data_IF_146324697743
#
_entry.id   IF_146324697743
#
_cell.length_a   1.000
_cell.length_b   1.000
_cell.length_c   1.000
_cell.angle_alpha   90.00
_cell.angle_beta   90.00
_cell.angle_gamma   90.00
#
_symmetry.space_group_name_H-M   'P 1'
#
loop_
_entity.id
_entity.type
_entity.pdbx_description
1 polymer ?
#
# COMPACT_ATOMS: atom_id res chain seq x y z
N UNK A 1 -34.04 -33.56 -13.08
CA UNK A 1 -32.36 -34.05 -13.17
C UNK A 1 -32.17 -32.45 -13.74
N UNK A 2 -32.83 -31.42 -14.20
CA UNK A 2 -32.10 -30.20 -14.65
C UNK A 2 -32.27 -28.97 -13.20
N UNK A 3 -32.86 -29.40 -12.68
CA UNK A 3 -33.23 -28.22 -11.25
C UNK A 3 -31.88 -28.01 -10.03
N UNK A 4 -31.39 -29.25 -9.93
CA UNK A 4 -30.27 -29.73 -9.16
C UNK A 4 -28.90 -29.31 -9.85
N UNK A 5 -28.71 -29.04 -10.73
CA UNK A 5 -27.74 -28.59 -11.97
C UNK A 5 -27.36 -27.19 -12.20
N UNK A 6 -28.83 -26.44 -11.97
CA UNK A 6 -29.03 -25.14 -12.21
C UNK A 6 -28.40 -24.42 -10.90
N UNK A 7 -28.68 -24.75 -9.59
CA UNK A 7 -28.96 -24.95 -8.56
C UNK A 7 -27.15 -24.88 -7.83
N UNK A 8 -26.33 -25.96 -8.50
CA UNK A 8 -25.19 -26.45 -8.41
C UNK A 8 -23.93 -25.28 -8.95
N UNK A 9 -24.40 -24.92 -10.31
CA UNK A 9 -23.88 -23.99 -11.05
C UNK A 9 -24.20 -22.44 -10.08
N UNK A 10 -25.44 -22.24 -9.83
CA UNK A 10 -25.40 -20.97 -8.88
C UNK A 10 -24.71 -20.66 -7.74
N UNK A 11 -24.69 -22.43 -7.09
CA UNK A 11 -23.49 -21.81 -5.94
C UNK A 11 -22.40 -21.90 -6.05
N UNK A 12 -21.95 -22.60 -7.28
CA UNK A 12 -20.30 -22.54 -7.89
C UNK A 12 -20.07 -21.15 -8.03
N UNK A 13 -21.15 -20.67 -9.16
CA UNK A 13 -20.77 -19.29 -9.37
C UNK A 13 -20.50 -18.27 -8.21
N UNK A 14 -21.37 -18.02 -7.33
CA UNK A 14 -21.43 -17.61 -5.85
C UNK A 14 -20.55 -18.13 -4.88
N UNK A 15 -19.65 -19.00 -4.94
CA UNK A 15 -18.66 -19.32 -4.52
C UNK A 15 -17.10 -19.01 -4.82
N UNK A 16 -17.07 -18.75 -6.40
CA UNK A 16 -16.00 -18.45 -7.40
C UNK A 16 -16.19 -16.68 -7.46
N UNK A 17 -17.30 -15.98 -7.05
CA UNK A 17 -17.29 -15.06 -7.21
C UNK A 17 -16.73 -14.38 -6.25
N UNK A 18 -16.87 -14.70 -4.77
CA UNK A 18 -16.44 -14.62 -3.68
C UNK A 18 -14.67 -14.57 -3.33
N UNK A 19 -14.15 -15.52 -4.02
CA UNK A 19 -12.78 -15.87 -4.15
C UNK A 19 -12.28 -15.04 -4.95
N UNK A 20 -12.70 -14.71 -6.21
CA UNK A 20 -12.18 -14.24 -7.00
C UNK A 20 -11.94 -12.42 -6.49
N UNK A 21 -13.00 -11.78 -6.16
CA UNK A 21 -13.14 -10.33 -5.32
C UNK A 21 -12.03 -10.72 -3.76
N UNK A 22 -12.13 -11.41 -3.07
CA UNK A 22 -11.14 -11.84 -2.21
C UNK A 22 -9.28 -11.68 -2.92
N UNK A 23 -9.41 -11.99 -4.17
CA UNK A 23 -8.24 -12.41 -4.36
C UNK A 23 -8.20 -10.98 -4.94
N UNK A 24 -9.13 -9.79 -6.04
CA UNK A 24 -8.66 -8.93 -6.20
C UNK A 24 -8.15 -7.87 -5.16
N UNK A 25 -9.18 -7.95 -4.04
CA UNK A 25 -8.79 -7.56 -2.48
C UNK A 25 -7.66 -7.71 -2.32
N UNK A 26 -6.86 -8.73 -2.08
CA UNK A 26 -5.56 -8.83 -1.82
C UNK A 26 -4.34 -8.70 -2.83
N UNK A 27 -4.83 -8.50 -4.20
CA UNK A 27 -3.84 -8.07 -5.08
C UNK A 27 -3.04 -6.70 -4.69
N UNK A 28 -3.61 -5.47 -4.51
CA UNK A 28 -3.08 -3.92 -4.04
C UNK A 28 -1.65 -3.93 -3.20
N UNK A 29 -2.48 -5.04 -1.60
CA UNK A 29 -1.64 -4.83 -0.81
C UNK A 29 -0.25 -5.81 -1.40
N UNK A 30 -0.03 -6.85 -2.33
CA UNK A 30 0.75 -7.71 -3.26
C UNK A 30 1.85 -6.02 -3.27
N UNK A 31 1.14 -5.83 -4.77
CA UNK A 31 1.57 -4.26 -5.24
C UNK A 31 2.61 -3.39 -4.63
N UNK A 32 1.67 -3.23 -3.09
CA UNK A 32 2.36 -2.19 -1.90
C UNK A 32 3.30 -2.81 -1.80
N UNK A 33 3.39 -4.25 -1.54
CA UNK A 33 4.70 -4.48 -0.63
C UNK A 33 5.84 -4.65 -1.71
N UNK A 34 5.60 -4.93 -2.70
CA UNK A 34 6.46 -5.10 -4.30
C UNK A 34 7.07 -3.34 -4.34
N UNK A 35 6.51 -2.22 -4.27
CA UNK A 35 6.79 -0.84 -4.23
C UNK A 35 7.88 -0.61 -2.88
N UNK A 36 6.77 -0.72 -1.83
CA UNK A 36 7.32 -0.19 -0.65
C UNK A 36 8.55 -0.70 -0.17
N UNK A 37 8.90 -2.02 -0.73
CA UNK A 37 10.25 -2.82 -0.06
C UNK A 37 11.29 -2.19 -0.92
N UNK A 38 11.64 -2.59 -2.15
CA UNK A 38 12.44 -1.48 -3.13
C UNK A 38 12.63 -0.29 -2.61
N UNK A 39 11.73 0.89 -1.72
CA UNK A 39 11.83 2.04 -1.97
C UNK A 39 12.42 2.17 -0.24
N UNK A 40 11.98 1.39 0.31
CA UNK A 40 12.65 1.70 1.82
C UNK A 40 13.86 1.18 1.80
N UNK A 41 14.56 0.26 0.68
CA UNK A 41 15.66 0.15 0.50
C UNK A 41 16.82 1.65 -0.02
N UNK A 42 16.13 1.98 -1.20
CA UNK A 42 16.64 3.07 -1.82
C UNK A 42 16.49 4.35 -0.88
N UNK A 43 15.79 4.42 -0.26
CA UNK A 43 15.77 5.50 0.92
C UNK A 43 16.21 5.38 2.22
N UNK A 44 16.98 3.72 2.40
CA UNK A 44 17.63 3.91 3.96
C UNK A 44 19.08 3.52 3.31
N UNK A 45 19.55 3.05 2.15
CA UNK A 45 20.77 3.16 2.01
C UNK A 45 21.79 4.19 0.61
N UNK A 46 20.45 4.66 0.08
CA UNK A 46 20.74 5.68 -0.94
C UNK A 46 20.34 6.75 -1.24
N UNK A 47 19.53 7.59 -0.64
CA UNK A 47 18.74 8.44 -0.50
C UNK A 47 18.96 9.63 -1.68
N UNK A 48 20.23 9.65 -1.59
CA UNK A 48 20.52 10.59 -3.09
C UNK A 48 20.20 10.26 -4.45
N UNK A 49 19.82 9.02 -4.58
CA UNK A 49 19.28 8.46 -5.75
C UNK A 49 17.57 8.73 -6.51
N UNK A 50 16.88 9.00 -4.85
CA UNK A 50 15.45 9.66 -5.05
C UNK A 50 15.63 11.06 -4.74
N UNK A 51 16.99 11.19 -4.05
CA UNK A 51 16.61 12.81 -3.86
C UNK A 51 17.55 13.46 -3.91
N UNK A 52 17.73 15.02 -4.58
CA UNK A 52 19.17 15.74 -4.20
C UNK A 52 19.71 15.89 -2.64
N UNK A 53 19.44 14.55 -1.93
CA UNK A 53 20.15 15.25 -0.14
C UNK A 53 21.41 14.69 -0.30
N UNK A 54 22.39 15.88 -0.15
CA UNK A 54 23.72 15.37 0.49
C UNK A 54 23.25 14.76 1.97
N UNK A 55 23.74 13.21 2.54
CA UNK A 55 23.83 13.41 3.78
C UNK A 55 25.08 13.84 4.36
N UNK A 56 25.23 14.66 4.81
CA UNK A 56 26.44 15.07 5.65
C UNK A 56 27.01 14.68 7.17
N UNK A 57 26.09 13.77 7.69
CA UNK A 57 25.95 13.68 9.10
C UNK A 57 25.66 11.96 9.12
N UNK A 58 26.74 11.67 10.07
CA UNK A 58 25.77 9.91 10.55
C UNK A 58 24.63 9.81 11.34
N UNK A 59 23.91 11.09 11.91
CA UNK A 59 23.10 11.09 12.33
C UNK A 59 21.97 11.26 11.26
N UNK A 60 21.83 11.80 9.99
CA UNK A 60 20.81 11.55 9.23
C UNK A 60 20.84 10.32 8.39
N UNK A 61 21.95 9.48 8.53
CA UNK A 61 22.33 8.37 7.96
C UNK A 61 21.49 7.36 8.76
N UNK A 62 21.52 7.50 9.88
CA UNK A 62 20.68 6.55 11.35
C UNK A 62 19.12 6.89 11.21
N UNK A 63 18.41 8.10 11.37
CA UNK A 63 17.42 8.34 10.38
C UNK A 63 16.61 7.96 8.82
N UNK A 64 17.33 8.02 8.14
CA UNK A 64 16.85 7.35 7.13
C UNK A 64 16.84 5.74 7.04
N UNK A 65 18.05 5.13 7.95
CA UNK A 65 17.47 3.54 7.95
C UNK A 65 16.61 3.36 9.08
N UNK A 66 15.97 4.25 10.07
CA UNK A 66 14.89 4.41 11.14
C UNK A 66 13.98 4.33 10.21
N UNK A 67 13.15 5.14 8.97
CA UNK A 67 12.19 5.46 8.39
C UNK A 67 12.51 3.71 7.40
N UNK A 68 13.69 2.87 6.85
CA UNK A 68 13.65 2.12 6.26
C UNK A 68 13.19 1.30 7.23
N UNK A 69 13.28 1.03 8.37
CA UNK A 69 12.73 -0.31 9.03
C UNK A 69 11.07 0.26 9.35
N UNK A 70 10.83 0.86 9.36
CA UNK A 70 9.10 1.81 9.53
C UNK A 70 8.69 1.02 8.38
N UNK A 71 9.32 1.47 7.13
CA UNK A 71 8.42 1.03 5.75
C UNK A 71 8.38 -0.40 5.82
N UNK A 72 9.89 -1.42 6.24
CA UNK A 72 9.60 -2.30 6.02
C UNK A 72 9.02 -3.45 7.33
N UNK A 73 8.61 -2.95 8.20
CA UNK A 73 7.69 -2.95 9.52
C UNK A 73 6.58 -3.32 8.98
N UNK A 74 5.83 -2.16 8.21
CA UNK A 74 4.42 -2.24 7.59
C UNK A 74 4.37 -3.29 6.40
N UNK A 75 5.52 -3.54 5.80
CA UNK A 75 5.66 -4.28 4.95
C UNK A 75 5.40 -5.42 5.27
N UNK A 76 6.10 -6.13 6.33
CA UNK A 76 6.15 -7.69 7.21
C UNK A 76 4.51 -7.76 7.38
N UNK A 77 3.92 -6.56 8.08
CA UNK A 77 2.33 -6.69 8.53
C UNK A 77 1.29 -7.16 7.31
N UNK A 78 1.76 -6.44 6.17
CA UNK A 78 1.14 -6.99 4.37
C UNK A 78 1.04 -8.34 4.52
N UNK A 79 2.58 -8.75 4.13
CA UNK A 79 2.29 -9.77 3.79
C UNK A 79 1.87 -10.82 4.96
N UNK A 80 1.79 -10.47 6.41
CA UNK A 80 0.85 -11.29 7.15
C UNK A 80 -0.27 -11.07 6.84
N UNK A 81 -0.80 -10.27 6.77
CA UNK A 81 -2.11 -9.88 6.25
C UNK A 81 -2.51 -10.82 5.01
N UNK A 82 -1.52 -11.45 4.54
CA UNK A 82 -1.94 -11.67 3.07
C UNK A 82 -2.37 -13.11 3.44
N UNK A 83 -1.49 -14.13 4.30
CA UNK A 83 -1.30 -15.06 4.90
C UNK A 83 -2.36 -15.77 5.39
N UNK A 84 -2.62 -14.65 6.41
CA UNK A 84 -3.88 -14.86 7.80
C UNK A 84 -4.80 -14.06 7.37
N UNK A 85 -5.88 -14.43 7.30
CA UNK A 85 -7.18 -13.92 6.57
C UNK A 85 -7.71 -12.75 7.94
N UNK A 86 -7.05 -13.21 9.59
CA UNK A 86 -7.28 -12.72 10.88
C UNK A 86 -6.77 -11.43 10.96
N UNK A 87 -5.70 -10.87 9.61
CA UNK A 87 -4.90 -9.84 9.81
C UNK A 87 -4.91 -9.22 8.33
N UNK A 88 -6.20 -9.87 7.44
CA UNK A 88 -6.40 -8.77 6.38
C UNK A 88 -6.56 -7.75 6.40
N UNK A 89 -7.51 -7.65 7.35
CA UNK A 89 -8.83 -6.11 7.44
C UNK A 89 -7.51 -5.22 8.34
N UNK A 90 -6.70 -5.90 9.33
CA UNK A 90 -5.65 -4.67 9.98
C UNK A 90 -4.58 -4.22 8.54
N UNK A 91 -4.14 -5.50 7.59
CA UNK A 91 -3.21 -4.71 6.64
C UNK A 91 -3.91 -4.16 5.81
N UNK A 92 -5.12 -3.92 4.93
CA UNK A 92 -5.42 -3.14 4.47
C UNK A 92 -5.44 -1.65 5.04
N UNK A 93 -6.56 -1.76 6.64
CA UNK A 93 -6.16 -1.07 6.80
C UNK A 93 -4.98 0.06 7.06
N UNK A 94 -4.22 -0.55 7.45
CA UNK A 94 -2.54 -0.09 7.67
C UNK A 94 -2.22 0.47 6.23
N UNK A 95 -2.14 -0.73 5.27
CA UNK A 95 -1.60 -0.16 3.83
C UNK A 95 -2.37 1.37 3.65
N UNK A 96 -3.60 1.31 3.98
CA UNK A 96 -4.85 2.63 3.11
C UNK A 96 -3.94 3.78 4.02
N UNK A 97 -3.90 3.68 5.21
CA UNK A 97 -3.41 5.04 6.02
C UNK A 97 -1.98 5.04 5.70
N UNK A 98 -1.11 4.46 5.81
CA UNK A 98 0.34 4.44 5.13
C UNK A 98 0.33 5.12 3.90
N UNK A 99 -0.05 4.93 2.90
CA UNK A 99 -0.55 5.53 1.43
C UNK A 99 -0.89 7.06 1.63
N UNK A 100 -2.14 7.13 2.76
CA UNK A 100 -2.46 8.94 2.76
C UNK A 100 -2.05 9.42 3.66
N UNK A 101 -0.92 8.76 4.40
CA UNK A 101 -0.01 9.51 5.47
C UNK A 101 0.84 9.99 4.37
N UNK A 102 1.42 9.38 3.53
CA UNK A 102 2.65 9.70 2.87
C UNK A 102 2.09 10.74 2.02
N UNK A 103 1.18 10.66 1.16
CA UNK A 103 -0.07 11.63 0.70
C UNK A 103 0.02 13.01 0.83
N UNK A 104 -0.37 13.16 1.93
CA UNK A 104 -1.15 14.07 2.97
C UNK A 104 0.41 14.86 3.76
N UNK A 105 1.28 14.17 3.62
CA UNK A 105 2.84 14.60 4.27
C UNK A 105 3.39 15.25 3.15
N UNK A 106 3.24 15.06 1.86
CA UNK A 106 4.05 15.30 0.44
C UNK A 106 2.90 16.90 0.16
N UNK A 107 1.76 16.74 0.39
CA UNK A 107 0.83 17.68 0.13
C UNK A 107 1.24 19.12 1.19
N UNK A 108 1.53 19.08 2.19
CA UNK A 108 1.32 19.47 2.81
C UNK A 108 2.98 20.19 2.71
N UNK A 109 3.90 19.53 2.37
CA UNK A 109 5.27 20.05 2.43
C UNK A 109 5.12 20.42 0.89
N UNK A 110 4.65 20.42 -0.10
CA UNK A 110 4.06 21.02 -1.13
C UNK A 110 4.04 22.21 -0.87
N UNK A 111 3.10 22.60 -0.25
CA UNK A 111 2.49 24.00 0.48
C UNK A 111 3.66 24.74 1.15
N UNK A 112 3.96 24.24 1.98
CA UNK A 112 5.03 24.57 3.14
C UNK A 112 6.31 25.06 2.41
N UNK A 113 6.82 24.29 1.27
CA UNK A 113 8.42 23.97 1.24
C UNK A 113 8.72 24.20 -0.26
N UNK A 114 7.29 24.27 -1.37
CA UNK A 114 7.50 24.42 -2.75
C UNK A 114 7.15 23.49 -3.46
N UNK A 115 7.06 23.35 -4.87
CA UNK A 115 7.38 22.52 -5.84
C UNK A 115 8.43 21.07 -5.71
N UNK A 116 8.75 20.05 -5.57
CA UNK A 116 9.57 19.15 -5.35
C UNK A 116 9.97 18.48 -7.03
N UNK A 117 11.11 18.24 -7.59
CA UNK A 117 10.71 17.38 -8.61
C UNK A 117 9.61 17.04 -8.83
N UNK A 118 9.63 16.79 -10.54
CA UNK A 118 8.12 15.89 -11.19
C UNK A 118 7.29 14.86 -10.97
N UNK A 119 8.36 13.90 -10.72
CA UNK A 119 8.47 12.36 -10.37
C UNK A 119 7.99 12.68 -8.95
N UNK A 120 7.86 13.44 -8.23
CA UNK A 120 7.71 13.60 -6.37
C UNK A 120 6.17 14.02 -6.63
N UNK A 121 5.53 14.74 -7.58
CA UNK A 121 4.14 15.30 -7.74
C UNK A 121 3.35 13.91 -8.36
N UNK A 122 3.68 13.31 -8.96
CA UNK A 122 3.31 12.39 -9.90
C UNK A 122 2.79 11.29 -8.55
N UNK A 123 4.27 11.06 -7.71
CA UNK A 123 3.87 9.73 -6.60
C UNK A 123 2.65 10.35 -6.00
N UNK A 124 2.77 11.58 -5.12
CA UNK A 124 1.76 11.59 -4.10
C UNK A 124 0.37 11.79 -5.07
N UNK A 125 0.08 11.97 -6.26
CA UNK A 125 -0.56 11.66 -6.88
C UNK A 125 -1.78 10.69 -6.73
N UNK A 126 -0.35 9.79 -7.52
CA UNK A 126 -0.91 8.15 -7.57
C UNK A 126 -1.15 7.93 -6.07
N UNK A 127 -0.63 8.19 -5.14
CA UNK A 127 -0.54 7.35 -3.35
C UNK A 127 -1.68 8.24 -2.88
N UNK A 128 -2.40 9.41 -3.57
CA UNK A 128 -3.67 10.01 -2.94
C UNK A 128 -4.60 8.96 -3.62
N UNK A 129 -4.83 8.82 -4.90
CA UNK A 129 -5.70 8.02 -5.45
C UNK A 129 -5.82 6.92 -5.38
N UNK A 130 -4.44 6.14 -5.05
CA UNK A 130 -4.33 4.41 -4.58
C UNK A 130 -5.45 4.53 -2.90
N UNK A 131 -5.10 5.78 -2.31
CA UNK A 131 -5.16 5.53 -1.02
C UNK A 131 -7.28 5.89 -1.29
N UNK A 132 -7.88 6.67 -1.90
CA UNK A 132 -9.24 6.70 -2.36
C UNK A 132 -9.95 5.97 -2.76
N UNK A 133 -9.50 4.65 -3.62
CA UNK A 133 -9.33 4.00 -3.98
C UNK A 133 -9.79 2.31 -2.92
N UNK A 134 -8.69 2.26 -1.98
CA UNK A 134 -8.47 1.54 -0.95
C UNK A 134 -9.52 1.66 0.34
N UNK A 135 -10.30 2.82 0.39
CA UNK A 135 -11.53 3.37 0.73
C UNK A 135 -12.23 2.71 0.51
N UNK A 136 -12.55 2.64 -0.65
CA UNK A 136 -13.96 2.22 -1.59
C UNK A 136 -13.73 0.73 -1.57
N UNK A 137 -13.11 0.03 -1.88
CA UNK A 137 -12.83 -1.10 -1.56
C UNK A 137 -13.34 -1.49 -0.34
N UNK A 138 -12.72 -1.23 0.62
CA UNK A 138 -12.76 -1.40 2.55
C UNK A 138 -14.36 -1.54 2.99
N UNK A 139 -14.61 -0.06 2.32
CA UNK A 139 -16.49 -0.09 2.37
C UNK A 139 -17.49 -0.86 1.71
N UNK A 140 -17.31 -1.64 -0.22
CA UNK A 140 -17.54 -2.45 -0.01
C UNK A 140 -17.48 -4.05 0.46
N UNK A 141 -16.41 -4.23 0.87
CA UNK A 141 -16.06 -5.34 1.78
C UNK A 141 -17.17 -5.39 2.81
N UNK A 142 -17.25 -4.55 3.51
CA UNK A 142 -17.89 -4.23 5.21
C UNK A 142 -19.69 -4.21 4.81
N UNK A 143 -19.87 -4.03 2.91
CA UNK A 143 -21.73 -4.10 2.76
C UNK A 143 -21.72 -5.80 2.61
#
# INVERSE_FOLDING_TARGET
>A
MGHFETIGNHIRSRMMIKTKEDFINKIHLIISVCIVIPVAFVYGFKPELSFDMLLETTDEHNFYKAIMGLYLGFSALWILGFIKKRYFETAIVTNFIFMLGLGLGRLLSLITDGIPTSAYVFGTAAELFTGCYGLWVFKRLNQ
#
